data_IF_073473619076
#
_entry.id   IF_073473619076
#
_cell.length_a   1.000
_cell.length_b   1.000
_cell.length_c   1.000
_cell.angle_alpha   90.00
_cell.angle_beta   90.00
_cell.angle_gamma   90.00
#
_symmetry.space_group_name_H-M   'P 1'
#
loop_
_entity.id
_entity.type
_entity.pdbx_description
1 polymer ?
#
# COMPACT_ATOMS: atom_id res chain seq x y z
N UNK A 1 -14.37 -1.42 19.77
CA UNK A 1 -14.99 -0.70 18.77
C UNK A 1 -14.58 0.94 18.68
N UNK A 2 -14.30 1.62 17.55
CA UNK A 2 -13.98 2.78 17.25
C UNK A 2 -15.12 3.82 17.14
N UNK A 3 -14.73 5.11 17.73
CA UNK A 3 -15.74 6.00 17.55
C UNK A 3 -16.39 6.53 16.00
N UNK A 4 -17.39 6.01 15.51
CA UNK A 4 -17.83 6.56 14.93
C UNK A 4 -18.66 8.31 14.07
N UNK A 5 -18.12 8.45 15.15
CA UNK A 5 -17.96 10.35 14.67
C UNK A 5 -16.53 10.91 14.10
N UNK A 6 -15.89 10.25 14.39
CA UNK A 6 -14.18 10.74 14.09
C UNK A 6 -14.29 10.77 12.71
N UNK A 7 -13.40 11.85 11.79
CA UNK A 7 -13.28 12.26 10.66
C UNK A 7 -12.05 13.07 11.23
N UNK A 8 -10.75 12.89 10.21
CA UNK A 8 -9.74 13.33 10.16
C UNK A 8 -9.37 13.57 8.11
N UNK A 9 -8.68 14.30 8.12
CA UNK A 9 -8.33 14.73 6.44
C UNK A 9 -6.44 15.18 7.06
N UNK A 10 -5.68 14.59 6.26
CA UNK A 10 -4.34 15.03 6.37
C UNK A 10 -3.72 14.98 4.76
N UNK A 11 -2.85 16.35 4.36
CA UNK A 11 -2.39 15.83 3.30
C UNK A 11 -0.82 17.00 3.15
N UNK A 12 0.53 16.00 2.75
CA UNK A 12 1.72 16.03 3.07
C UNK A 12 1.69 16.50 1.05
N UNK A 13 2.49 17.71 1.07
CA UNK A 13 3.34 17.64 -0.25
C UNK A 13 4.57 17.08 0.06
N UNK A 14 4.96 16.52 -1.69
CA UNK A 14 6.38 16.27 -1.79
C UNK A 14 7.67 17.37 -1.60
N UNK A 15 6.87 18.74 -1.27
CA UNK A 15 7.90 19.61 -0.80
C UNK A 15 7.78 19.51 0.56
N UNK A 16 6.78 18.69 1.22
CA UNK A 16 7.12 18.91 2.86
C UNK A 16 6.40 19.86 3.68
N UNK A 17 5.29 20.58 2.69
CA UNK A 17 4.50 21.15 2.73
C UNK A 17 3.20 20.74 3.59
N UNK A 18 2.00 21.09 4.98
CA UNK A 18 1.16 20.30 5.64
C UNK A 18 -0.33 21.10 5.75
N UNK A 19 -1.05 19.96 5.52
CA UNK A 19 -2.72 20.41 5.99
C UNK A 19 -3.05 19.25 6.62
N UNK A 20 -3.93 19.77 7.94
CA UNK A 20 -4.31 19.02 8.99
C UNK A 20 -6.04 19.40 9.13
N UNK A 21 -6.99 18.31 9.22
CA UNK A 21 -8.38 18.64 9.74
C UNK A 21 -8.91 17.30 10.24
N UNK A 22 -9.85 17.91 11.18
CA UNK A 22 -10.69 17.02 12.25
C UNK A 22 -9.36 16.17 13.59
N UNK A 23 -9.85 14.98 13.55
CA UNK A 23 -9.04 14.48 14.55
C UNK A 23 -7.75 13.38 13.87
N UNK A 24 -6.92 14.29 13.16
CA UNK A 24 -5.66 14.10 12.24
C UNK A 24 -4.51 13.31 13.60
N UNK A 25 -4.64 13.66 14.62
CA UNK A 25 -4.15 13.28 16.13
C UNK A 25 -4.79 11.87 16.74
N UNK A 26 -5.54 11.41 16.33
CA UNK A 26 -5.90 9.79 16.78
C UNK A 26 -5.21 9.41 16.33
N UNK A 27 -4.84 8.15 17.10
CA UNK A 27 -3.77 7.17 16.76
C UNK A 27 -5.16 6.22 16.11
N UNK A 28 -4.56 5.16 15.40
CA UNK A 28 -5.03 3.71 15.21
C UNK A 28 -3.74 2.73 14.22
N UNK A 29 -4.37 1.97 14.66
CA UNK A 29 -3.90 0.37 13.88
C UNK A 29 -3.95 0.97 12.29
N UNK A 30 -2.34 0.44 11.54
CA UNK A 30 -2.60 0.42 10.10
C UNK A 30 -3.30 -0.34 9.52
N UNK A 31 -3.33 -1.42 9.90
CA UNK A 31 -4.29 -2.47 9.35
C UNK A 31 -3.72 -2.90 8.29
N UNK A 32 -4.40 -2.98 7.22
CA UNK A 32 -4.13 -3.37 5.86
C UNK A 32 -3.19 -2.29 5.06
N UNK A 33 -3.48 -1.17 5.42
CA UNK A 33 -2.60 -0.11 5.05
C UNK A 33 -1.10 0.07 4.86
N UNK A 34 -0.58 -1.05 6.11
CA UNK A 34 0.82 -0.98 5.74
C UNK A 34 0.94 -2.00 5.14
N UNK A 35 0.42 -2.92 4.22
CA UNK A 35 0.84 -3.66 3.09
C UNK A 35 1.50 -3.31 2.25
N UNK A 36 1.76 -1.76 1.37
CA UNK A 36 2.05 -1.41 0.72
C UNK A 36 3.68 -0.79 0.53
N UNK A 37 3.81 -0.10 2.16
CA UNK A 37 5.10 -0.02 2.95
C UNK A 37 5.91 -1.64 3.01
N UNK A 38 5.23 -2.61 3.81
CA UNK A 38 6.08 -3.34 3.69
C UNK A 38 6.27 -4.50 2.49
N UNK A 39 5.86 -4.01 1.47
CA UNK A 39 6.35 -4.93 0.30
C UNK A 39 7.09 -3.44 -0.63
N UNK A 40 6.93 -2.84 -0.16
CA UNK A 40 7.85 -1.62 -0.92
C UNK A 40 9.70 -2.12 -0.10
N UNK A 41 9.77 -2.17 0.88
CA UNK A 41 10.49 -2.79 1.96
C UNK A 41 11.37 -3.51 1.25
N UNK A 42 10.44 -4.54 1.23
CA UNK A 42 10.74 -5.92 0.88
C UNK A 42 11.55 -5.97 -0.31
N UNK A 43 10.93 -5.05 -1.47
CA UNK A 43 11.56 -5.10 -2.81
C UNK A 43 12.63 -3.89 -2.46
N UNK A 44 12.69 -3.42 -1.87
CA UNK A 44 14.20 -2.30 -1.28
C UNK A 44 15.32 -3.07 -1.04
N UNK A 45 14.95 -3.49 0.59
CA UNK A 45 15.97 -4.64 0.83
C UNK A 45 16.37 -5.91 -0.29
N UNK A 46 15.31 -6.19 -1.05
CA UNK A 46 16.25 -7.23 -1.62
C UNK A 46 17.11 -6.55 -3.07
N UNK A 47 17.59 -5.11 -2.87
CA UNK A 47 18.52 -4.67 -4.05
C UNK A 47 17.66 -3.43 -5.25
N UNK A 48 16.50 -3.55 -4.76
CA UNK A 48 15.37 -2.33 -5.44
C UNK A 48 15.08 -3.10 -6.83
N UNK A 49 15.57 -2.80 -7.97
CA UNK A 49 15.03 -3.18 -9.65
C UNK A 49 15.64 -4.36 -9.56
N UNK A 50 16.94 -4.84 -8.85
CA UNK A 50 17.45 -6.28 -8.89
C UNK A 50 16.54 -6.99 -8.19
N UNK A 51 16.03 -6.85 -6.80
CA UNK A 51 15.22 -7.47 -5.73
C UNK A 51 13.53 -7.39 -6.20
N UNK A 52 12.96 -6.57 -7.39
CA UNK A 52 12.11 -6.91 -7.71
C UNK A 52 11.28 -8.07 -8.00
N UNK A 53 11.96 -9.35 -8.83
CA UNK A 53 11.94 -10.31 -9.39
C UNK A 53 12.47 -11.12 -8.02
N UNK A 54 13.12 -10.99 -7.36
CA UNK A 54 13.21 -12.28 -6.52
C UNK A 54 12.00 -11.72 -5.32
N UNK A 55 11.35 -10.61 -4.73
CA UNK A 55 10.26 -10.69 -4.35
C UNK A 55 8.62 -11.61 -5.10
N UNK A 56 8.71 -11.02 -6.51
CA UNK A 56 7.98 -11.81 -7.33
C UNK A 56 8.06 -13.30 -7.44
N UNK A 57 9.05 -13.64 -7.09
CA UNK A 57 9.18 -15.01 -7.50
C UNK A 57 8.32 -15.70 -5.86
N UNK A 58 8.13 -15.13 -5.19
CA UNK A 58 7.01 -15.58 -3.85
C UNK A 58 6.26 -15.06 -4.30
N UNK A 59 5.27 -13.75 -4.44
CA UNK A 59 3.61 -13.13 -4.98
C UNK A 59 4.10 -12.54 -6.87
N UNK A 60 2.65 -12.89 -6.46
CA UNK A 60 2.49 -12.43 -8.18
C UNK A 60 1.75 -10.89 -7.73
N UNK A 61 1.53 -10.13 -9.09
CA UNK A 61 1.07 -8.87 -9.62
C UNK A 61 0.09 -8.36 -10.04
N UNK A 62 -1.16 -9.32 -9.85
CA UNK A 62 -2.36 -9.22 -10.51
C UNK A 62 -3.63 -9.49 -9.51
N UNK A 63 -4.51 -8.30 -10.21
CA UNK A 63 -5.88 -8.59 -9.26
C UNK A 63 -6.26 -9.64 -9.39
N UNK A 64 -6.91 -10.60 -8.32
CA UNK A 64 -7.36 -11.87 -7.71
C UNK A 64 -8.21 -12.45 -9.11
N UNK A 65 -9.60 -11.14 -9.19
CA UNK A 65 -10.93 -11.42 -9.65
C UNK A 65 -11.66 -12.25 -8.93
N UNK A 66 -11.43 -12.25 -7.52
CA UNK A 66 -11.88 -12.93 -6.54
C UNK A 66 -12.03 -12.20 -5.62
N UNK A 67 -13.38 -12.12 -4.22
CA UNK A 67 -13.65 -11.91 -3.02
C UNK A 67 -12.17 -11.33 -2.22
N UNK A 68 -11.80 -10.26 -1.96
CA UNK A 68 -10.28 -10.19 -1.30
C UNK A 68 -9.55 -10.89 -0.67
N UNK A 69 -11.23 -12.02 0.19
CA UNK A 69 -10.93 -12.72 1.48
C UNK A 69 -10.70 -13.68 1.13
N UNK A 70 -10.89 -14.44 -0.32
CA UNK A 70 -10.95 -15.90 -0.52
C UNK A 70 -9.11 -15.92 0.01
N UNK A 71 -9.07 -17.43 0.44
CA UNK A 71 -8.19 -17.91 0.43
C UNK A 71 -7.36 -18.41 -0.74
N UNK A 72 -6.62 -18.33 -1.42
CA UNK A 72 -6.19 -18.82 -3.00
C UNK A 72 -4.64 -18.40 -3.13
N UNK A 73 -4.41 -19.11 -4.21
CA UNK A 73 -3.20 -18.92 -4.79
C UNK A 73 -3.52 -18.89 -6.68
N UNK A 74 -2.44 -18.36 -6.93
CA UNK A 74 -2.64 -18.21 -8.82
C UNK A 74 -2.33 -19.55 -9.30
N UNK A 75 -2.71 -19.69 -11.01
CA UNK A 75 -1.70 -20.73 -11.16
C UNK A 75 -0.66 -21.45 -10.97
N UNK A 76 0.47 -20.28 -10.69
CA UNK A 76 1.88 -20.78 -10.18
C UNK A 76 2.14 -21.12 -8.63
N UNK A 77 1.38 -20.97 -8.08
CA UNK A 77 1.49 -21.37 -6.79
C UNK A 77 1.67 -20.51 -6.14
N UNK A 78 1.50 -18.73 -6.50
CA UNK A 78 1.79 -18.08 -5.80
C UNK A 78 0.40 -16.62 -5.18
N UNK A 79 0.49 -16.24 -4.07
CA UNK A 79 -0.38 -15.24 -3.70
C UNK A 79 -0.50 -14.47 -5.14
N UNK A 80 -1.68 -13.93 -5.02
CA UNK A 80 -1.98 -13.16 -6.23
C UNK A 80 -1.42 -12.04 -6.41
N UNK A 81 -1.32 -10.80 -5.46
CA UNK A 81 -0.52 -9.62 -5.25
C UNK A 81 -0.62 -9.53 -3.70
N UNK A 82 0.49 -8.33 -3.46
CA UNK A 82 0.69 -8.14 -2.32
C UNK A 82 -0.06 -7.43 -1.30
N UNK A 83 -0.95 -6.90 -1.65
CA UNK A 83 -2.46 -6.20 -1.43
C UNK A 83 -3.17 -6.65 -0.73
N UNK A 84 -3.45 -8.23 -1.28
CA UNK A 84 -3.97 -8.89 -0.14
C UNK A 84 -3.57 -9.93 1.14
N UNK A 85 -4.16 -10.39 1.81
CA UNK A 85 -3.48 -10.88 2.94
C UNK A 85 -2.45 -12.22 2.62
N UNK A 86 -2.89 -12.51 1.80
CA UNK A 86 -1.56 -14.21 1.69
C UNK A 86 -0.11 -13.31 1.11
N UNK A 87 -0.79 -12.24 -0.07
CA UNK A 87 0.55 -11.72 -0.55
C UNK A 87 1.25 -10.59 0.27
N UNK A 88 0.42 -10.21 1.65
CA UNK A 88 1.53 -9.55 2.87
C UNK A 88 2.29 -10.32 3.37
N UNK A 89 1.58 -11.36 3.81
CA UNK A 89 2.27 -12.63 4.63
C UNK A 89 3.74 -13.23 4.03
N UNK A 90 3.52 -13.14 2.66
CA UNK A 90 4.49 -13.73 1.48
C UNK A 90 5.62 -12.55 1.77
N UNK A 91 5.09 -11.41 1.54
CA UNK A 91 5.59 -10.38 1.54
C UNK A 91 6.66 -9.55 2.49
N UNK A 92 5.82 -9.53 3.77
CA UNK A 92 6.51 -9.49 5.38
C UNK A 92 7.13 -10.77 5.41
N UNK A 93 7.35 -11.48 5.29
CA UNK A 93 7.84 -12.83 5.15
C UNK A 93 9.76 -12.28 4.81
N UNK A 94 10.06 -11.75 3.59
CA UNK A 94 10.74 -11.27 3.05
C UNK A 94 11.58 -10.13 3.67
N UNK A 95 11.16 -9.67 4.84
CA UNK A 95 11.97 -8.31 5.14
C UNK A 95 12.92 -8.80 6.40
N UNK A 96 13.79 -8.37 6.67
CA UNK A 96 14.87 -8.33 8.03
C UNK A 96 15.59 -10.04 7.88
N UNK A 97 15.59 -10.57 6.92
CA UNK A 97 15.86 -11.65 6.79
C UNK A 97 17.32 -12.27 7.58
N UNK A 98 18.34 -11.47 7.50
CA UNK A 98 19.52 -11.18 8.03
C UNK A 98 19.17 -11.01 9.31
N UNK A 99 18.59 -10.20 10.20
CA UNK A 99 18.47 -10.49 11.37
C UNK A 99 18.06 -11.74 12.12
N UNK A 100 18.77 -12.29 13.64
CA UNK A 100 18.61 -13.71 14.29
C UNK A 100 17.48 -13.84 13.81
N UNK A 101 16.52 -13.29 15.01
CA UNK A 101 14.91 -14.21 15.54
C UNK A 101 13.58 -12.85 15.23
N UNK A 102 12.75 -13.20 15.33
CA UNK A 102 11.53 -12.31 15.22
C UNK A 102 11.69 -11.02 15.90
N UNK A 103 12.07 -10.72 17.27
CA UNK A 103 11.56 -9.33 17.87
C UNK A 103 13.00 -8.54 17.13
N UNK A 104 14.26 -9.26 16.37
CA UNK A 104 14.90 -8.42 15.65
C UNK A 104 14.67 -7.61 14.33
N UNK A 105 13.54 -8.43 14.11
CA UNK A 105 13.20 -8.32 12.20
C UNK A 105 11.95 -7.27 12.84
N UNK A 106 11.21 -7.71 13.45
CA UNK A 106 10.09 -6.20 14.24
C UNK A 106 10.76 -5.25 14.13
N UNK A 107 11.79 -4.94 14.88
CA UNK A 107 12.67 -3.66 15.28
C UNK A 107 12.98 -3.34 13.79
N UNK A 108 13.70 -4.02 13.19
CA UNK A 108 14.05 -3.70 11.61
C UNK A 108 12.78 -2.77 11.08
N UNK A 109 11.51 -3.76 10.85
CA UNK A 109 10.43 -3.60 10.01
C UNK A 109 10.15 -1.71 10.96
N UNK A 110 9.64 -1.44 12.23
CA UNK A 110 9.44 -0.35 12.41
C UNK A 110 10.42 0.51 12.83
N UNK A 111 11.72 -0.18 12.22
CA UNK A 111 12.86 1.32 11.96
C UNK A 111 12.80 1.73 10.36
N UNK A 112 12.18 0.74 9.81
CA UNK A 112 11.98 1.22 8.49
C UNK A 112 10.80 2.01 8.21
N UNK A 113 10.15 1.95 9.03
CA UNK A 113 8.49 2.92 9.07
C UNK A 113 8.57 3.87 9.08
N UNK A 114 9.69 4.21 10.52
CA UNK A 114 9.54 5.74 10.85
C UNK A 114 11.05 6.16 9.99
N UNK A 115 11.39 5.67 9.14
CA UNK A 115 12.62 5.71 8.03
C UNK A 115 11.51 6.68 6.96
N UNK A 116 10.56 6.10 6.59
CA UNK A 116 9.14 6.60 5.59
C UNK A 116 8.58 7.68 6.27
N UNK A 117 8.09 7.80 7.66
CA UNK A 117 7.41 8.10 8.56
C UNK A 117 8.18 9.77 8.75
N UNK A 118 9.21 10.13 8.92
CA UNK A 118 10.12 11.10 8.84
C UNK A 118 10.06 11.38 10.73
N UNK A 119 9.76 12.74 10.57
CA UNK A 119 9.28 13.00 12.05
C UNK A 119 8.07 12.78 12.60
N UNK A 120 7.06 12.40 11.93
CA UNK A 120 6.17 11.77 12.53
C UNK A 120 5.83 10.67 13.16
N UNK A 121 5.23 10.60 13.79
CA UNK A 121 4.31 9.36 14.91
C UNK A 121 3.96 7.54 14.59
N UNK A 122 5.13 6.70 14.93
CA UNK A 122 4.67 5.79 14.88
C UNK A 122 5.05 4.99 16.24
N UNK A 123 3.55 4.24 16.16
CA UNK A 123 3.10 3.78 17.85
C UNK A 123 3.40 2.06 17.48
N UNK A 124 2.82 1.36 18.39
CA UNK A 124 2.55 -0.09 18.08
C UNK A 124 1.41 -0.36 19.14
N UNK A 125 0.29 -0.80 19.21
CA UNK A 125 -0.89 -1.69 19.54
C UNK A 125 -0.32 -3.04 20.10
N UNK A 126 -0.13 -3.10 21.18
CA UNK A 126 0.06 -4.41 21.95
C UNK A 126 -1.47 -5.12 22.22
N UNK A 127 -2.48 -4.43 22.38
CA UNK A 127 -3.89 -4.74 22.32
C UNK A 127 -4.25 -5.19 21.23
N UNK A 128 -4.31 -4.67 20.10
CA UNK A 128 -4.50 -4.91 18.92
C UNK A 128 -4.22 -6.04 18.28
N UNK A 129 -2.76 -6.35 18.66
CA UNK A 129 -1.56 -7.25 18.37
C UNK A 129 -2.11 -8.55 18.63
N UNK A 130 -2.44 -8.93 19.87
CA UNK A 130 -2.88 -10.06 20.78
C UNK A 130 -4.51 -10.18 20.40
N UNK A 131 -5.35 -9.00 20.14
CA UNK A 131 -6.81 -9.72 19.51
C UNK A 131 -6.38 -10.16 18.27
N UNK A 132 -5.73 -9.57 17.35
CA UNK A 132 -5.57 -10.54 15.91
C UNK A 132 -4.57 -11.46 16.04
N UNK A 133 -3.80 -12.22 17.19
CA UNK A 133 -3.32 -13.22 17.57
C UNK A 133 -4.28 -13.94 18.00
N UNK A 134 -4.93 -13.75 18.76
CA UNK A 134 -6.40 -14.76 19.33
C UNK A 134 -7.46 -15.04 18.29
N UNK A 135 -7.68 -14.18 17.43
CA UNK A 135 -8.55 -14.46 16.65
C UNK A 135 -8.39 -14.84 14.66
N UNK A 136 -7.68 -14.66 14.70
CA UNK A 136 -5.86 -14.95 13.40
C UNK A 136 -6.54 -16.78 12.43
N UNK A 137 -7.37 -17.19 13.27
CA UNK A 137 -8.23 -18.16 12.02
C UNK A 137 -8.17 -18.34 10.35
N UNK A 138 -8.59 -16.84 10.00
CA UNK A 138 -7.97 -16.94 8.60
C UNK A 138 -6.84 -16.97 7.79
N UNK A 139 -6.26 -16.32 8.77
CA UNK A 139 -4.61 -15.61 8.44
C UNK A 139 -3.70 -17.10 9.11
N UNK A 140 -4.69 -18.12 9.88
CA UNK A 140 -3.80 -19.52 9.73
C UNK A 140 -4.18 -20.15 8.33
N UNK A 141 -5.56 -20.56 8.30
CA UNK A 141 -5.53 -20.92 6.76
C UNK A 141 -4.60 -20.77 5.46
N UNK A 142 -4.36 -19.31 5.45
CA UNK A 142 -3.53 -18.68 4.47
C UNK A 142 -2.42 -19.12 4.74
N UNK A 143 -1.70 -19.43 6.02
CA UNK A 143 -0.49 -20.02 6.06
C UNK A 143 -0.55 -21.55 5.89
N UNK A 144 -1.57 -22.15 5.76
CA UNK A 144 -1.39 -23.46 5.59
C UNK A 144 -0.90 -23.26 4.27
N UNK A 145 -2.14 -22.57 3.51
CA UNK A 145 -2.11 -22.43 1.84
C UNK A 145 -0.99 -22.60 1.25
N UNK A 146 -0.49 -21.37 1.81
CA UNK A 146 0.92 -21.19 0.97
C UNK A 146 2.34 -22.03 1.51
N UNK A 147 2.08 -22.44 2.60
CA UNK A 147 2.69 -23.96 3.53
C UNK A 147 2.87 -24.48 2.30
N UNK A 148 1.68 -25.21 1.42
CA UNK A 148 1.25 -26.25 0.83
C UNK A 148 2.23 -26.32 -0.61
N UNK A 149 1.89 -24.65 -0.66
CA UNK A 149 2.15 -24.44 -2.26
C UNK A 149 3.38 -24.21 -2.37
N UNK A 150 4.37 -24.11 -1.35
CA UNK A 150 6.07 -23.90 -1.17
C UNK A 150 6.17 -22.30 -1.16
N UNK A 151 5.69 -21.52 -0.63
CA UNK A 151 5.98 -20.35 -1.03
C UNK A 151 7.04 -19.52 0.19
N UNK A 152 7.22 -20.89 1.30
CA UNK A 152 8.19 -20.16 2.24
C UNK A 152 9.65 -21.41 2.21
N UNK A 153 10.55 -20.84 2.29
CA UNK A 153 12.06 -21.98 2.24
C UNK A 153 12.41 -21.69 4.05
N UNK A 154 13.84 -21.72 3.59
CA UNK A 154 14.31 -22.29 4.92
C UNK A 154 14.25 -20.71 5.72
N UNK A 155 14.80 -20.21 5.16
CA UNK A 155 15.04 -18.59 5.05
C UNK A 155 14.05 -17.54 5.68
N UNK A 156 12.50 -18.18 5.27
CA UNK A 156 10.97 -17.54 5.59
C UNK A 156 10.58 -18.80 6.24
N UNK A 157 10.56 -18.72 7.83
CA UNK A 157 9.47 -19.38 8.17
C UNK A 157 8.05 -18.79 8.05
N UNK A 158 7.33 -19.80 8.20
CA UNK A 158 5.57 -19.70 8.11
C UNK A 158 5.31 -18.73 8.77
N UNK A 159 5.55 -19.30 10.17
CA UNK A 159 4.70 -18.65 11.25
C UNK A 159 5.37 -17.37 12.12
N UNK A 160 7.10 -17.53 11.50
CA UNK A 160 7.49 -15.84 11.93
C UNK A 160 7.31 -14.91 10.81
N UNK A 161 6.62 -15.19 9.47
CA UNK A 161 6.00 -14.41 8.30
C UNK A 161 4.61 -14.08 9.24
N UNK A 162 3.75 -14.75 9.40
CA UNK A 162 2.38 -14.36 9.91
C UNK A 162 2.61 -13.96 11.62
N UNK A 163 3.17 -13.89 12.41
CA UNK A 163 3.74 -12.83 13.34
C UNK A 163 3.94 -11.82 13.19
N UNK A 164 4.90 -11.73 12.02
CA UNK A 164 5.49 -10.40 11.56
C UNK A 164 4.31 -9.55 10.94
N UNK A 165 3.61 -10.40 10.26
CA UNK A 165 2.47 -9.56 9.82
C UNK A 165 1.60 -9.20 10.69
N UNK A 166 1.18 -9.74 11.07
CA UNK A 166 0.20 -9.55 12.85
C UNK A 166 0.77 -7.92 13.46
N UNK A 167 2.14 -8.08 13.23
CA UNK A 167 2.75 -6.96 14.23
C UNK A 167 3.02 -5.77 13.57
N UNK A 168 2.81 -6.14 12.01
CA UNK A 168 2.94 -5.00 10.79
C UNK A 168 1.74 -4.26 10.78
N UNK A 169 0.47 -4.90 11.15
CA UNK A 169 -1.07 -4.83 11.03
C UNK A 169 -1.33 -4.10 12.59
N UNK A 170 -0.47 -4.66 13.75
CA UNK A 170 -0.97 -3.53 14.94
C UNK A 170 0.12 -2.47 14.95
N UNK A 171 0.96 -2.32 13.92
CA UNK A 171 1.22 -1.02 13.98
C UNK A 171 0.35 0.38 13.88
N UNK A 172 0.89 1.38 15.03
CA UNK A 172 -0.08 2.36 15.23
C UNK A 172 0.23 3.61 14.69
N UNK A 173 -0.49 4.54 14.16
CA UNK A 173 -0.05 5.72 13.75
C UNK A 173 -1.79 7.01 13.76
N UNK A 174 -0.76 8.20 13.01
CA UNK A 174 -2.49 8.98 12.92
C UNK A 174 -2.37 9.40 11.39
N UNK A 175 -3.54 10.54 10.91
CA UNK A 175 -4.01 10.86 9.66
C UNK A 175 -2.49 11.26 9.17
N UNK A 176 -1.85 12.04 10.09
CA UNK A 176 -0.80 13.14 9.31
C UNK A 176 0.12 12.06 9.04
N UNK A 177 0.92 10.84 9.83
CA UNK A 177 1.52 9.94 9.62
C UNK A 177 1.45 9.09 8.25
N UNK A 178 -0.06 9.13 8.16
CA UNK A 178 -0.90 8.35 6.89
C UNK A 178 -0.45 8.93 5.54
N UNK A 179 -0.40 10.53 5.73
CA UNK A 179 -0.51 11.48 4.67
C UNK A 179 1.21 11.48 4.25
N UNK A 180 2.47 11.49 5.13
CA UNK A 180 3.51 11.81 5.26
C UNK A 180 3.98 10.15 4.40
N UNK A 181 3.78 8.82 5.28
CA UNK A 181 3.96 8.06 4.30
C UNK A 181 3.60 7.82 2.95
N UNK A 182 2.33 8.11 2.63
CA UNK A 182 2.07 8.61 1.10
C UNK A 182 2.65 9.83 0.21
N UNK A 183 3.00 10.96 0.98
CA UNK A 183 3.72 11.81 0.27
C UNK A 183 5.31 11.32 0.13
N UNK A 184 6.30 10.45 0.76
CA UNK A 184 7.01 9.95 0.51
C UNK A 184 6.90 8.76 -0.76
N UNK A 185 6.04 8.03 -0.60
CA UNK A 185 5.64 7.56 -2.42
C UNK A 185 5.59 8.51 -3.62
N UNK A 186 4.61 9.68 -3.29
CA UNK A 186 4.49 10.24 -3.92
C UNK A 186 5.95 10.87 -4.56
N UNK A 187 6.96 11.17 -3.36
CA UNK A 187 7.72 12.21 -3.81
C UNK A 187 8.97 10.51 -4.36
N UNK A 188 8.85 9.24 -4.90
CA UNK A 188 9.71 8.60 -5.44
C UNK A 188 10.74 8.17 -4.60
N UNK A 189 9.99 8.05 -3.34
CA UNK A 189 10.81 6.99 -2.23
C UNK A 189 11.75 8.35 -1.23
N UNK A 190 12.19 9.23 -1.38
CA UNK A 190 12.73 10.51 -0.93
C UNK A 190 11.72 11.15 0.43
N UNK A 191 12.28 11.05 1.79
CA UNK A 191 11.11 11.48 2.46
C UNK A 191 10.89 12.76 2.26
N UNK A 192 9.58 13.29 2.04
CA UNK A 192 9.99 14.74 2.07
C UNK A 192 10.15 15.88 2.93
N UNK A 193 10.64 15.77 4.74
CA UNK A 193 11.63 16.39 5.37
C UNK A 193 12.79 16.22 5.59
N UNK A 194 13.45 15.31 5.04
CA UNK A 194 15.14 14.71 5.20
C UNK A 194 15.52 14.77 4.48
N UNK A 195 14.45 14.62 3.31
CA UNK A 195 15.49 14.27 1.84
C UNK A 195 16.46 13.13 1.88
N UNK A 196 16.17 11.82 2.62
CA UNK A 196 16.69 11.15 2.48
C UNK A 196 16.04 9.76 1.67
N UNK A 197 16.43 8.97 0.65
CA UNK A 197 15.78 8.44 -0.32
C UNK A 197 15.73 7.23 0.38
N UNK A 198 14.69 6.83 1.26
CA UNK A 198 14.86 5.68 2.20
C UNK A 198 13.75 4.50 1.44
N UNK A 199 13.43 4.81 0.05
CA UNK A 199 12.62 3.67 -0.69
C UNK A 199 13.21 4.10 -2.07
N UNK A 200 13.45 2.70 -3.10
CA UNK A 200 13.81 3.03 -4.08
C UNK A 200 13.32 3.21 -4.65
N UNK A 201 13.32 3.82 -6.47
CA UNK A 201 12.14 3.93 -7.39
C UNK A 201 11.48 2.96 -7.68
N UNK A 202 12.32 1.59 -8.05
CA UNK A 202 12.03 0.45 -8.46
C UNK A 202 10.61 0.12 -7.59
N UNK A 203 10.83 0.13 -6.28
CA UNK A 203 10.01 -0.48 -4.78
C UNK A 203 8.15 0.32 -5.16
N UNK A 204 8.92 2.02 -5.02
CA UNK A 204 7.78 2.88 -5.34
C UNK A 204 7.21 2.47 -6.48
N UNK A 205 7.62 2.29 -7.57
CA UNK A 205 6.82 2.16 -8.80
C UNK A 205 6.15 1.17 -8.89
N UNK A 206 6.42 0.17 -8.51
CA UNK A 206 5.56 -0.99 -8.11
C UNK A 206 4.47 -1.13 -7.17
N UNK A 207 4.92 -0.42 -5.82
CA UNK A 207 3.82 -0.20 -4.61
C UNK A 207 2.58 0.28 -5.43
N UNK A 208 2.91 1.48 -6.17
CA UNK A 208 1.86 2.89 -6.55
C UNK A 208 1.20 1.98 -8.15
N UNK A 209 1.96 1.17 -9.19
CA UNK A 209 1.16 0.31 -9.92
C UNK A 209 0.01 -0.72 -8.96
N UNK A 210 0.86 -1.32 -7.83
CA UNK A 210 -0.35 -2.11 -6.77
C UNK A 210 -1.54 -1.83 -6.51
N UNK A 211 -0.84 -0.74 -5.49
CA UNK A 211 -2.09 0.07 -5.40
C UNK A 211 -3.23 0.65 -5.79
N UNK A 212 -2.79 0.97 -7.25
CA UNK A 212 -3.57 1.73 -8.53
C UNK A 212 -4.78 0.27 -8.55
N UNK A 213 -4.24 -0.81 -8.92
CA UNK A 213 -5.05 -2.09 -9.28
C UNK A 213 -5.60 -3.08 -8.56
N UNK A 214 -4.84 -2.96 -7.34
CA UNK A 214 -4.99 -3.91 -6.11
C UNK A 214 -5.96 -3.21 -4.45
N UNK A 215 -5.52 -2.29 -4.28
CA UNK A 215 -5.88 -1.30 -3.07
C UNK A 215 -6.70 -1.18 -2.10
N UNK A 216 -8.19 -0.83 -2.52
CA UNK A 216 -9.10 -0.67 -2.09
C UNK A 216 -10.31 -2.53 -2.41
N UNK A 217 -9.52 -3.72 -2.06
CA UNK A 217 -10.15 -4.41 -2.05
C UNK A 217 -10.82 -5.01 -3.02
N UNK A 218 -12.22 -5.07 -3.22
CA UNK A 218 -13.25 -5.55 -4.11
C UNK A 218 -13.36 -4.34 -4.88
N UNK A 219 -13.68 -3.11 -4.16
CA UNK A 219 -14.05 -1.37 -4.99
C UNK A 219 -12.92 -1.03 -5.89
N UNK A 220 -11.36 -1.60 -5.67
CA UNK A 220 -10.38 -1.33 -6.39
C UNK A 220 -10.59 -1.23 -7.97
N UNK A 221 -11.46 -1.80 -8.85
CA UNK A 221 -12.16 -1.92 -9.82
C UNK A 221 -12.75 -0.39 -10.25
N UNK A 222 -13.81 -0.31 -9.23
CA UNK A 222 -14.74 0.95 -9.48
C UNK A 222 -13.70 2.50 -8.80
N UNK A 223 -12.88 2.06 -7.99
CA UNK A 223 -11.91 3.43 -7.90
C UNK A 223 -10.88 4.21 -8.83
N UNK A 224 -10.80 2.80 -9.49
CA UNK A 224 -9.59 3.30 -10.50
C UNK A 224 -10.44 3.96 -12.00
N UNK A 225 -11.50 3.41 -12.02
CA UNK A 225 -12.30 4.54 -12.93
C UNK A 225 -12.69 5.88 -12.11
N UNK A 226 -13.50 5.54 -11.09
CA UNK A 226 -13.79 6.95 -10.43
C UNK A 226 -13.16 8.15 -9.95
N UNK A 227 -11.99 7.44 -9.35
CA UNK A 227 -10.89 8.38 -8.56
C UNK A 227 -9.68 8.38 -9.87
N UNK A 228 -8.84 7.07 -10.13
CA UNK A 228 -7.98 7.36 -10.78
C UNK A 228 -6.57 7.58 -10.65
N UNK A 229 -6.47 7.20 -9.21
CA UNK A 229 -5.08 7.13 -7.88
C UNK A 229 -4.80 6.31 -7.31
N UNK A 230 -3.32 5.84 -7.34
CA UNK A 230 -3.14 4.93 -6.21
C UNK A 230 -3.57 4.93 -4.67
N UNK A 231 -3.85 4.10 -4.36
CA UNK A 231 -4.44 4.46 -2.75
C UNK A 231 -4.36 2.77 -1.78
N UNK A 232 -4.68 2.76 -0.79
CA UNK A 232 -5.03 1.42 0.03
C UNK A 232 -5.83 2.22 1.17
N UNK A 233 -6.84 1.69 1.45
CA UNK A 233 -7.51 1.57 2.37
C UNK A 233 -7.20 0.19 3.97
N UNK A 234 -7.90 0.32 4.87
CA UNK A 234 -7.74 -0.33 5.81
C UNK A 234 -8.83 -0.69 6.35
N UNK A 235 -8.91 -1.76 7.68
CA UNK A 235 -10.35 -1.89 8.09
C UNK A 235 -10.40 -1.21 9.39
N UNK A 236 -9.31 -0.20 9.55
CA UNK A 236 -9.23 1.13 10.91
C UNK A 236 -10.52 2.27 10.28
N UNK A 237 -10.59 2.10 9.00
CA UNK A 237 -11.49 3.46 8.76
C UNK A 237 -10.67 4.93 7.80
N UNK A 238 -9.02 3.93 7.24
CA UNK A 238 -7.93 5.18 6.91
C UNK A 238 -8.54 4.42 4.99
N UNK A 239 -8.10 5.82 4.68
CA UNK A 239 -7.71 5.43 3.38
C UNK A 239 -6.49 6.44 2.56
N UNK A 240 -4.94 6.50 2.35
CA UNK A 240 -4.49 6.96 1.92
C UNK A 240 -4.62 6.85 0.30
N UNK A 241 -4.18 8.11 -0.08
CA UNK A 241 -4.37 8.40 -1.66
C UNK A 241 -2.85 9.12 -1.92
N UNK A 242 -2.24 8.36 -3.11
CA UNK A 242 -0.69 8.68 -3.63
C UNK A 242 -0.90 9.98 -4.42
N UNK A 243 -0.51 11.17 -4.97
CA UNK A 243 -1.08 11.79 -5.85
C UNK A 243 0.92 12.33 -6.75
N UNK A 244 1.33 11.41 -7.53
CA UNK A 244 3.11 11.01 -7.74
C UNK A 244 3.00 12.39 -8.43
N UNK A 245 4.02 12.87 -7.38
CA UNK A 245 5.31 14.29 -7.95
C UNK A 245 4.15 15.35 -7.25
N UNK A 246 3.05 15.15 -6.10
CA UNK A 246 2.46 16.44 -6.06
C UNK A 246 2.06 15.83 -4.07
N UNK A 247 1.57 15.29 -3.51
CA UNK A 247 1.21 14.97 -2.60
C UNK A 247 1.05 13.60 -1.81
N UNK A 248 0.77 13.04 -0.70
CA UNK A 248 -0.13 12.23 -0.28
C UNK A 248 -1.17 12.90 0.59
N UNK A 249 -2.16 12.34 0.57
CA UNK A 249 -3.51 12.03 1.09
C UNK A 249 -3.61 11.28 2.29
N UNK A 250 -4.24 11.63 3.28
CA UNK A 250 -4.94 10.71 4.17
C UNK A 250 -6.22 10.96 4.45
N UNK A 251 -7.37 10.38 4.87
CA UNK A 251 -8.68 10.27 5.55
C UNK A 251 -8.77 9.16 6.33
N UNK A 252 -9.42 9.41 7.51
CA UNK A 252 -9.70 8.59 8.73
C UNK A 252 -11.14 8.54 8.91
N UNK A 253 -12.36 8.09 8.61
CA UNK A 253 -13.20 7.96 9.09
C UNK A 253 -13.88 6.47 9.90
N UNK A 254 -14.16 5.91 10.83
CA UNK A 254 -14.12 4.16 10.83
C UNK A 254 -15.38 3.90 10.40
N UNK A 255 -16.15 4.12 9.59
CA UNK A 255 -17.85 3.65 9.43
C UNK A 255 -17.65 3.26 7.82
N UNK A 256 -17.12 1.58 7.61
CA UNK A 256 -16.69 1.11 6.39
C UNK A 256 -18.22 1.17 5.81
N UNK A 257 -18.20 0.60 4.79
CA UNK A 257 -19.00 0.52 3.27
C UNK A 257 -19.11 -1.43 3.32
N UNK A 258 -19.57 -1.83 2.29
CA UNK A 258 -20.23 -3.52 2.18
C UNK A 258 -18.70 -4.15 1.84
N UNK A 259 -17.14 -3.30 1.00
CA UNK A 259 -16.19 -3.65 0.42
C UNK A 259 -15.40 -3.35 1.97
N UNK A 260 -15.85 -3.14 2.62
CA UNK A 260 -14.70 -2.94 3.92
C UNK A 260 -13.69 -1.17 3.75
N UNK A 261 -14.33 -0.63 2.99
CA UNK A 261 -13.85 0.70 2.60
C UNK A 261 -14.43 2.03 3.60
N UNK A 262 -13.69 2.56 4.20
CA UNK A 262 -14.47 4.26 4.73
C UNK A 262 -15.33 4.82 3.50
N UNK A 263 -16.97 4.76 4.22
CA UNK A 263 -17.56 5.75 3.55
C UNK A 263 -17.50 7.12 3.01
N UNK A 264 -17.03 7.93 4.03
CA UNK A 264 -16.83 9.33 4.24
C UNK A 264 -15.37 9.61 3.15
N UNK A 265 -14.24 8.66 3.40
CA UNK A 265 -13.01 8.96 2.56
C UNK A 265 -13.39 8.47 1.75
N UNK A 266 -13.79 7.25 0.83
CA UNK A 266 -14.22 7.34 -0.51
C UNK A 266 -15.06 8.48 -1.22
N UNK A 267 -16.06 9.10 -0.92
CA UNK A 267 -16.68 10.34 -0.87
C UNK A 267 -15.67 11.46 -0.65
N UNK A 268 -14.83 11.54 0.00
CA UNK A 268 -13.89 13.18 -0.01
C UNK A 268 -13.32 12.50 -1.17
N UNK A 269 -12.56 11.63 -1.69
CA UNK A 269 -11.20 11.01 -2.54
C UNK A 269 -11.99 11.20 -3.88
N UNK A 270 -13.43 11.29 -3.96
CA UNK A 270 -14.19 11.43 -5.48
C UNK A 270 -14.69 12.70 -5.61
N UNK A 271 -14.75 13.76 -4.42
CA UNK A 271 -14.71 15.01 -4.66
C UNK A 271 -13.56 15.69 -5.13
N UNK A 272 -12.78 15.15 -4.63
CA UNK A 272 -11.19 15.69 -4.04
C UNK A 272 -10.90 15.73 -6.06
N UNK A 273 -10.87 14.14 -6.71
CA UNK A 273 -10.50 14.88 -8.14
C UNK A 273 -11.58 15.19 -9.05
N UNK A 274 -12.60 15.48 -8.47
CA UNK A 274 -13.90 16.06 -9.69
C UNK A 274 -13.27 17.40 -9.24
N UNK A 275 -12.38 18.23 -8.41
CA UNK A 275 -12.36 19.69 -7.69
C UNK A 275 -11.22 20.01 -8.42
N UNK A 276 -10.03 18.71 -8.38
CA UNK A 276 -9.13 18.95 -9.10
C UNK A 276 -8.00 17.92 -9.86
N UNK A 277 -7.77 17.89 -11.39
CA UNK A 277 -7.44 17.04 -12.17
C UNK A 277 -6.41 15.46 -12.14
N UNK A 278 -6.59 15.22 -11.20
CA UNK A 278 -5.07 14.54 -10.32
C UNK A 278 -5.41 13.02 -11.11
N UNK A 279 -6.15 13.23 -11.50
CA UNK A 279 -6.77 11.06 -12.02
C UNK A 279 -5.37 11.18 -12.75
N UNK A 280 -5.08 9.48 -12.96
CA UNK A 280 -3.67 9.45 -13.56
C UNK A 280 -3.49 9.47 -15.06
N UNK A 281 -5.32 9.56 -15.82
CA UNK A 281 -5.69 9.90 -17.16
C UNK A 281 -6.51 11.13 -17.47
N UNK A 282 -6.63 11.77 -16.38
CA UNK A 282 -7.05 13.24 -16.78
C UNK A 282 -6.61 14.33 -17.10
N UNK A 283 -5.33 14.30 -16.79
CA UNK A 283 -4.27 15.34 -18.09
C UNK A 283 -4.26 14.51 -19.40
N UNK A 284 -4.00 13.15 -19.46
CA UNK A 284 -4.18 12.53 -20.62
C UNK A 284 -5.51 12.44 -21.74
N UNK A 285 -6.24 12.86 -20.85
CA UNK A 285 -7.97 12.93 -21.86
C UNK A 285 -7.90 14.36 -21.93
N UNK A 286 -7.63 15.13 -20.57
CA UNK A 286 -7.66 16.95 -21.26
C UNK A 286 -6.87 17.61 -21.88
N UNK A 287 -5.64 17.13 -22.35
CA UNK A 287 -4.89 17.57 -23.09
C UNK A 287 -5.33 17.42 -24.38
N UNK A 288 -6.16 16.31 -24.99
CA UNK A 288 -6.30 15.51 -26.43
C UNK A 288 -7.70 16.01 -26.80
N UNK A 289 -8.50 16.76 -25.62
CA UNK A 289 -9.78 17.50 -25.63
C UNK A 289 -9.71 18.77 -26.04
N UNK A 290 -8.14 19.31 -25.21
CA UNK A 290 -8.14 20.83 -26.01
C UNK A 290 -7.06 20.71 -27.31
N UNK A 291 -6.39 19.45 -27.48
CA UNK A 291 -5.49 19.20 -28.70
C UNK A 291 -6.75 18.67 -29.85
N UNK A 292 -7.80 18.76 -29.93
CA UNK A 292 -8.57 18.27 -31.42
C UNK A 292 -8.29 19.28 -32.62
N UNK A 293 -6.92 19.05 -33.39
CA UNK A 293 -6.48 19.37 -34.48
C UNK A 293 -4.95 19.01 -34.89
N UNK A 294 -3.90 18.53 -36.00
CA UNK A 294 -4.91 16.86 -36.45
C UNK A 294 -3.91 15.89 -36.22
N UNK A 295 -3.95 14.92 -37.32
CA UNK A 295 -3.57 13.93 -36.20
C UNK A 295 -1.98 13.13 -36.39
N UNK A 296 -1.96 12.80 -35.59
CA UNK A 296 -0.65 11.47 -35.33
C UNK A 296 0.07 11.26 -37.18
N UNK A 297 0.99 11.46 -37.29
CA UNK A 297 1.87 11.78 -38.39
C UNK A 297 1.85 9.49 -38.36
N UNK A 298 1.30 9.38 -39.06
CA UNK A 298 1.10 7.49 -39.21
C UNK A 298 2.98 7.07 -39.48
N UNK A 299 3.69 7.83 -40.20
CA UNK A 299 5.42 7.57 -40.16
C UNK A 299 6.18 7.15 -38.53
N UNK A 300 4.97 7.26 -37.45
CA UNK A 300 6.16 6.87 -36.02
C UNK A 300 6.05 5.50 -35.93
N UNK A 301 4.54 4.50 -36.79
CA UNK A 301 4.14 3.51 -36.74
C UNK A 301 5.21 2.30 -37.44
N UNK A 302 6.73 2.85 -37.97
CA UNK A 302 7.49 1.80 -38.69
C UNK A 302 8.13 1.17 -37.90
N UNK A 303 8.34 0.11 -36.99
CA UNK A 303 8.97 -0.94 -37.18
C UNK A 303 9.84 -1.31 -38.03
N UNK A 304 11.09 -1.34 -38.37
CA UNK A 304 11.83 -1.66 -38.98
C UNK A 304 11.82 -3.22 -38.69
N UNK A 305 11.35 -3.95 -39.96
CA UNK A 305 10.73 -5.48 -40.55
C UNK A 305 11.97 -6.52 -39.96
N UNK A 306 13.03 -6.28 -38.65
CA UNK A 306 13.81 -7.57 -38.62
C UNK A 306 14.54 -6.70 -36.70
N UNK A 307 13.40 -7.32 -36.27
CA UNK A 307 13.87 -7.93 -34.76
C UNK A 307 13.03 -9.60 -34.32
#
# INVERSE_FOLDING_TARGET
DADPTKFAVSVVTVDGQRFNYGDFTHTYSMQSCSKPLTYAIAVDEAGGARGLAFVHSHVGSEASGLAFNSISVNDAGLPHNPMVNAGAIASVGLVGRHCPDLSSRFAYLMGRYKEVAGDTEVGFSQATYLCELETAWRNNAILYTLSEAGVFNKRTHPYTSLDLYIQACATEINTETAAMIAATFANGGVQPITGKRVLSTAAVKASLTLCFSCGLYDGSGTWAVNVGLPAKSGVAGLIYVIIPGVAGVAVFSPPLDEHGNSVRAVAFCERLVRTFPFGLFDKAVSDVLSELSPPIDQRMLYLPPHL
#
